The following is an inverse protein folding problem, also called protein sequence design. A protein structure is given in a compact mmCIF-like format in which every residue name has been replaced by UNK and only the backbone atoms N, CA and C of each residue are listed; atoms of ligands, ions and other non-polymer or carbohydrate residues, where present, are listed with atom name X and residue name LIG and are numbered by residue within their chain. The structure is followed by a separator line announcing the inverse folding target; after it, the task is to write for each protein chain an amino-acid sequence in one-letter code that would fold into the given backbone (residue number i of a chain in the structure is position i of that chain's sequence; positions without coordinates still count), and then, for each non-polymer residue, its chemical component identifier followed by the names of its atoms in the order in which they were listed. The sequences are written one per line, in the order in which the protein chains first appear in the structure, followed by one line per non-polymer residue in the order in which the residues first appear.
data_IF_666645096551
#
_entry.id   IF_666645096551
#
_cell.length_a   1.000
_cell.length_b   1.000
_cell.length_c   1.000
_cell.angle_alpha   90.00
_cell.angle_beta   90.00
_cell.angle_gamma   90.00
#
_symmetry.space_group_name_H-M   'P 1'
#
loop_
_entity.id
_entity.type
_entity.pdbx_description
1 polymer ?
#
# COMPACT_ATOMS: atom_id res chain seq x y z
N UNK A 1 -20.95 9.68 -6.33
CA UNK A 1 -20.35 9.72 -4.50
C UNK A 1 -19.19 8.83 -3.70
N UNK A 2 -19.34 7.61 -4.75
CA UNK A 2 -18.43 6.53 -5.01
C UNK A 2 -17.25 7.04 -4.70
N UNK A 3 -16.83 7.75 -5.62
CA UNK A 3 -15.29 8.58 -5.70
C UNK A 3 -14.56 8.78 -4.17
N UNK A 4 -15.72 9.12 -3.10
CA UNK A 4 -15.32 9.70 -2.00
C UNK A 4 -15.17 8.42 -1.35
N UNK A 5 -15.26 7.60 -1.35
CA UNK A 5 -15.91 5.75 -0.50
C UNK A 5 -14.79 5.07 -1.21
N UNK A 6 -14.47 5.42 -1.94
CA UNK A 6 -12.72 4.24 -3.11
C UNK A 6 -12.25 5.18 -2.59
N UNK A 7 -11.84 6.75 -3.12
CA UNK A 7 -10.30 7.28 -2.87
C UNK A 7 -9.64 7.88 -1.59
N UNK A 8 -10.62 7.63 -0.92
CA UNK A 8 -10.67 8.57 0.78
C UNK A 8 -10.97 7.54 2.01
N UNK A 9 -12.19 7.02 2.12
CA UNK A 9 -12.30 5.76 3.05
C UNK A 9 -11.84 4.74 2.82
N UNK A 10 -11.50 4.08 1.69
CA UNK A 10 -10.89 2.70 1.46
C UNK A 10 -9.72 2.77 2.02
N UNK A 11 -8.52 3.85 1.56
CA UNK A 11 -7.05 4.00 1.86
C UNK A 11 -7.05 4.62 3.42
N UNK A 12 -8.18 5.10 3.73
CA UNK A 12 -8.06 5.15 5.83
C UNK A 12 -8.58 4.19 6.11
N UNK A 13 -9.32 3.40 5.66
CA UNK A 13 -9.87 2.21 6.72
C UNK A 13 -9.16 0.70 6.23
N UNK A 14 -8.73 0.94 5.10
CA UNK A 14 -7.56 -0.84 4.89
C UNK A 14 -6.37 -0.62 5.85
N UNK A 15 -5.75 0.16 6.39
CA UNK A 15 -4.39 -0.30 7.01
C UNK A 15 -5.46 -0.50 8.46
N UNK A 16 -6.33 0.05 8.97
CA UNK A 16 -7.13 -0.49 10.54
C UNK A 16 -7.45 -1.49 10.48
N UNK A 17 -8.37 -1.80 9.09
CA UNK A 17 -8.97 -3.13 9.54
C UNK A 17 -7.42 -4.16 9.49
N UNK A 18 -6.50 -4.17 8.37
CA UNK A 18 -5.43 -4.72 8.76
C UNK A 18 -4.35 -4.50 9.89
N UNK A 19 -4.94 -3.77 10.93
CA UNK A 19 -4.21 -3.44 11.93
C UNK A 19 -4.89 -4.44 13.04
N UNK A 20 -6.62 -4.22 13.06
CA UNK A 20 -7.26 -5.16 13.51
C UNK A 20 -7.03 -6.52 13.58
N UNK A 21 -5.98 -7.42 12.50
CA UNK A 21 -5.87 -8.74 12.36
C UNK A 21 -4.57 -9.02 13.18
N UNK A 22 -3.78 -7.63 12.99
CA UNK A 22 -2.28 -7.75 13.73
C UNK A 22 -1.99 -7.42 15.07
N UNK A 23 -3.10 -6.74 15.50
CA UNK A 23 -3.06 -6.64 17.46
C UNK A 23 -2.76 -7.91 18.18
N UNK A 24 -3.28 -9.15 17.98
CA UNK A 24 -3.05 -9.85 18.50
C UNK A 24 -1.38 -10.02 19.04
N UNK A 25 -0.58 -9.56 17.72
CA UNK A 25 1.06 -9.48 18.19
C UNK A 25 1.53 -8.37 18.37
N UNK A 26 0.70 -7.40 19.06
CA UNK A 26 1.62 -6.14 18.98
C UNK A 26 2.73 -5.92 20.00
N UNK A 27 3.93 -5.30 20.04
CA UNK A 27 5.18 -5.08 20.98
C UNK A 27 4.32 -4.13 22.47
N UNK A 28 4.60 -4.91 23.29
CA UNK A 28 4.30 -3.93 24.66
C UNK A 28 4.80 -2.15 24.31
N UNK A 29 4.13 -1.17 24.69
CA UNK A 29 4.57 0.19 24.65
C UNK A 29 5.62 0.75 25.10
N UNK A 30 5.81 0.09 26.03
CA UNK A 30 7.40 0.42 26.64
C UNK A 30 8.89 0.40 25.93
N UNK A 31 8.67 0.00 24.72
CA UNK A 31 9.61 -0.30 23.64
C UNK A 31 9.51 0.45 22.38
N UNK A 32 8.90 1.73 22.64
CA UNK A 32 8.46 3.01 21.61
C UNK A 32 9.69 3.26 21.54
N UNK A 33 10.62 3.67 20.47
CA UNK A 33 11.45 4.22 19.98
C UNK A 33 11.38 5.99 20.10
N UNK A 34 12.08 7.26 20.02
CA UNK A 34 12.19 8.44 20.07
C UNK A 34 11.15 9.01 18.90
N UNK A 35 10.77 9.71 18.94
CA UNK A 35 9.66 10.75 18.21
C UNK A 35 10.44 11.44 16.86
N UNK A 36 10.90 10.50 15.93
CA UNK A 36 11.99 10.98 14.99
C UNK A 36 11.07 11.08 13.96
N UNK A 37 11.06 12.05 12.33
CA UNK A 37 10.32 11.96 11.61
C UNK A 37 10.98 10.97 10.76
N UNK A 38 11.70 10.36 10.91
CA UNK A 38 12.18 9.17 10.16
C UNK A 38 11.59 7.87 9.98
N UNK A 39 11.52 7.53 11.75
CA UNK A 39 10.11 6.57 12.02
C UNK A 39 9.46 5.99 11.44
N UNK A 40 8.04 6.99 11.44
CA UNK A 40 6.98 6.94 10.04
C UNK A 40 7.60 6.42 8.84
N UNK A 41 8.52 6.90 8.58
CA UNK A 41 8.75 6.27 6.81
C UNK A 41 9.76 5.20 7.06
N UNK A 42 10.30 4.94 7.54
CA UNK A 42 11.20 3.66 8.14
C UNK A 42 9.74 2.47 8.19
N UNK A 43 8.57 2.79 8.99
CA UNK A 43 7.45 1.76 9.12
C UNK A 43 6.58 1.60 8.22
N UNK A 44 6.86 1.89 7.19
CA UNK A 44 6.25 0.76 5.61
C UNK A 44 4.87 2.45 5.66
N UNK A 45 5.36 4.04 6.49
CA UNK A 45 3.97 4.75 5.72
C UNK A 45 3.95 5.33 4.95
N UNK A 46 5.31 5.33 3.62
CA UNK A 46 5.11 5.25 2.54
C UNK A 46 3.87 4.99 1.83
N UNK A 47 3.48 3.31 2.26
CA UNK A 47 2.56 2.36 1.73
C UNK A 47 1.31 3.05 1.69
N UNK A 48 0.88 4.22 2.05
CA UNK A 48 -0.24 5.51 2.45
C UNK A 48 -0.38 5.35 0.68
N UNK A 49 0.48 6.38 0.24
CA UNK A 49 0.63 6.56 -1.37
C UNK A 49 0.10 5.42 -2.32
N UNK A 50 0.91 4.20 -1.90
CA UNK A 50 0.61 2.79 -2.56
C UNK A 50 -1.24 2.46 -2.43
N UNK A 51 -1.51 2.36 -1.42
CA UNK A 51 -3.02 2.18 -0.97
C UNK A 51 -4.14 3.06 -1.68
N UNK A 52 -3.42 4.47 -1.79
CA UNK A 52 -4.37 5.89 -2.25
C UNK A 52 -4.23 5.02 -3.83
N UNK A 53 -3.29 5.18 -4.39
CA UNK A 53 -3.02 5.09 -6.23
C UNK A 53 -3.68 3.94 -6.47
N UNK A 54 -3.60 2.37 -5.66
CA UNK A 54 -4.21 1.62 -5.92
C UNK A 54 -5.97 1.63 -5.77
N UNK A 55 -6.26 2.48 -4.96
CA UNK A 55 -7.89 2.61 -4.72
C UNK A 55 -8.37 3.31 -6.08
N UNK A 56 -7.52 4.27 -6.62
CA UNK A 56 -8.02 5.53 -7.41
C UNK A 56 -8.03 4.67 -8.77
N UNK A 57 -7.23 3.81 -8.66
CA UNK A 57 -7.03 3.04 -10.20
C UNK A 57 -8.22 1.75 -10.30
N UNK A 58 -8.45 1.24 -9.44
CA UNK A 58 -9.65 0.26 -9.26
C UNK A 58 -10.51 1.01 -9.55
N UNK A 59 -10.97 2.15 -8.90
CA UNK A 59 -12.11 3.02 -9.14
C UNK A 59 -12.27 3.17 -10.12
N UNK A 60 -11.36 3.74 -11.23
CA UNK A 60 -11.44 4.12 -12.45
C UNK A 60 -11.27 2.90 -13.39
N UNK A 61 -10.91 1.99 -13.21
CA UNK A 61 -10.91 0.57 -14.04
C UNK A 61 -12.68 0.15 -13.59
N UNK A 62 -12.90 -0.12 -12.46
CA UNK A 62 -14.79 -0.55 -12.30
C UNK A 62 -15.59 0.41 -13.33
N UNK A 63 -15.04 1.51 -12.96
CA UNK A 63 -16.40 2.61 -13.71
C UNK A 63 -16.27 1.64 -15.53
N UNK A 64 -15.34 1.80 -15.93
CA UNK A 64 -15.10 1.35 -17.27
C UNK A 64 -15.15 -0.47 -17.57
N UNK A 65 -14.86 -1.21 -16.65
CA UNK A 65 -15.62 -2.57 -16.71
C UNK A 65 -17.08 -2.44 -17.02
N UNK A 66 -17.58 -1.75 -16.20
CA UNK A 66 -19.29 -1.77 -16.05
C UNK A 66 -20.03 -1.26 -17.81
N UNK A 67 -19.16 -0.33 -18.32
CA UNK A 67 -19.34 0.23 -19.44
C UNK A 67 -19.23 -0.97 -21.09
N UNK A 68 -18.57 -2.07 -20.83
CA UNK A 68 -17.68 -2.99 -21.51
C UNK A 68 -17.71 -4.51 -21.05
N UNK A 69 -19.53 -4.72 -20.48
CA UNK A 69 -19.57 -6.36 -19.76
C UNK A 69 -19.55 -7.20 -21.34
N UNK A 70 -18.17 -7.66 -21.81
CA UNK A 70 -17.77 -9.04 -22.49
C UNK A 70 -17.35 -10.07 -21.76
N UNK A 71 -17.48 -11.06 -21.73
CA UNK A 71 -17.69 -11.97 -20.98
C UNK A 71 -15.86 -12.83 -21.12
N UNK A 72 -14.85 -12.31 -21.32
CA UNK A 72 -13.27 -12.80 -21.54
C UNK A 72 -12.72 -12.46 -20.45
N UNK A 73 -11.77 -13.07 -20.38
CA UNK A 73 -10.50 -12.65 -19.32
C UNK A 73 -9.75 -11.69 -20.20
N UNK A 74 -9.62 -10.37 -19.88
CA UNK A 74 -8.77 -9.32 -20.14
C UNK A 74 -7.76 -9.11 -19.81
N UNK A 75 -6.85 -8.74 -20.37
CA UNK A 75 -5.60 -7.67 -19.99
C UNK A 75 -6.01 -6.93 -18.33
N UNK A 76 -7.13 -6.09 -18.46
CA UNK A 76 -8.01 -5.63 -17.45
C UNK A 76 -7.75 -6.28 -16.24
N UNK A 77 -8.75 -7.87 -16.50
CA UNK A 77 -8.65 -8.38 -15.49
C UNK A 77 -7.57 -8.82 -14.54
N UNK A 78 -6.45 -9.04 -15.12
CA UNK A 78 -5.20 -8.95 -14.94
C UNK A 78 -4.87 -7.69 -13.46
N UNK A 79 -4.99 -6.92 -14.23
CA UNK A 79 -4.48 -5.81 -13.66
C UNK A 79 -5.35 -5.22 -12.46
N UNK A 80 -6.47 -5.36 -12.57
CA UNK A 80 -7.41 -5.72 -11.42
C UNK A 80 -7.16 -6.34 -10.69
N UNK A 81 -6.42 -7.82 -10.36
CA UNK A 81 -5.98 -8.93 -9.80
C UNK A 81 -5.00 -8.21 -8.82
N UNK A 82 -4.23 -7.86 -9.84
CA UNK A 82 -2.58 -6.98 -9.67
C UNK A 82 -3.29 -5.71 -8.45
N UNK A 83 -3.85 -5.11 -8.87
CA UNK A 83 -3.43 -4.18 -8.10
C UNK A 83 -4.37 -4.38 -6.61
N UNK A 84 -5.57 -5.17 -6.63
CA UNK A 84 -5.87 -5.69 -5.41
C UNK A 84 -5.02 -6.28 -4.46
N UNK A 85 -4.31 -7.63 -5.09
CA UNK A 85 -2.73 -7.70 -4.42
C UNK A 85 -1.81 -7.08 -3.85
N UNK A 86 -1.65 -5.64 -5.03
CA UNK A 86 -0.45 -4.89 -4.14
C UNK A 86 -1.40 -3.79 -3.09
N UNK A 87 -2.63 -3.58 -2.93
CA UNK A 87 -3.17 -2.89 -2.18
C UNK A 87 -3.44 -3.60 -0.94
N UNK A 88 -3.80 -4.78 -0.97
CA UNK A 88 -3.37 -5.53 0.39
C UNK A 88 -1.92 -5.64 1.06
N UNK A 89 -0.71 -5.96 0.23
CA UNK A 89 0.55 -6.07 1.12
C UNK A 89 0.83 -4.78 1.19
N UNK A 90 0.86 -3.42 0.72
CA UNK A 90 0.73 -2.24 1.00
C UNK A 90 0.08 -2.03 2.87
N UNK A 91 -1.35 -2.45 2.81
CA UNK A 91 -2.33 -1.98 4.10
C UNK A 91 -1.56 -3.27 5.02
N UNK A 92 -0.88 -3.94 4.69
CA UNK A 92 -0.58 -5.03 5.50
C UNK A 92 0.68 -4.29 6.32
N UNK A 93 1.64 -3.52 5.03
CA UNK A 93 2.77 -3.14 5.47
C UNK A 93 3.09 -1.83 6.23
N UNK A 94 1.58 -1.10 6.06
CA UNK A 94 1.24 -0.16 6.55
C UNK A 94 1.27 -0.18 7.85
N UNK A 95 0.32 -1.40 8.20
CA UNK A 95 -0.48 -1.67 9.81
C UNK A 95 0.58 -2.05 10.54
N UNK A 96 1.43 -2.98 10.01
CA UNK A 96 2.64 -3.58 9.77
C UNK A 96 3.51 -2.69 10.90
N UNK A 97 4.36 -1.83 10.16
CA UNK A 97 5.32 -0.70 10.61
C UNK A 97 4.62 -0.06 11.84
N UNK A 98 3.06 0.01 11.84
CA UNK A 98 2.47 0.83 13.04
C UNK A 98 2.49 -0.12 14.62
N UNK A 99 2.70 -1.42 14.47
CA UNK A 99 2.71 -2.30 15.70
C UNK A 99 4.18 -2.67 15.59
N UNK A 100 5.55 -2.63 14.61
CA UNK A 100 6.41 -3.43 14.22
C UNK A 100 7.42 -1.76 14.55
N UNK A 101 7.13 -1.06 15.18
CA UNK A 101 8.45 0.25 15.14
C UNK A 101 10.15 -0.01 14.92
N UNK A 102 10.10 -0.14 13.58
CA UNK A 102 11.96 -0.06 13.66
C UNK A 102 12.53 0.90 14.53
N UNK A 103 13.81 0.24 14.69
CA UNK A 103 14.79 0.53 15.45
C UNK A 103 15.48 1.71 14.75
N UNK A 104 15.08 3.31 15.25
CA UNK A 104 16.18 4.29 14.17
C UNK A 104 17.66 3.80 14.27
N UNK A 105 18.19 3.52 15.39
CA UNK A 105 19.72 2.69 15.59
C UNK A 105 19.90 1.43 15.09
N UNK A 106 20.88 1.25 13.68
CA UNK A 106 21.73 0.48 12.98
C UNK A 106 22.47 -0.72 14.03
N UNK A 107 22.16 -2.06 14.26
CA UNK A 107 22.57 -2.31 15.34
C UNK A 107 24.13 -3.14 14.24
N UNK A 108 25.56 -3.09 15.18
CA UNK A 108 26.96 -3.63 14.51
C UNK A 108 26.95 -4.28 13.61
N UNK A 109 27.17 -4.46 12.26
CA UNK A 109 27.32 -5.43 11.49
C UNK A 109 25.95 -6.30 10.87
N UNK A 110 25.24 -5.21 11.22
CA UNK A 110 23.84 -5.32 10.29
C UNK A 110 23.93 -4.28 8.69
N UNK A 111 24.08 -4.93 7.42
CA UNK A 111 23.95 -4.32 6.63
C UNK A 111 23.13 -3.76 6.13
N UNK A 112 23.36 -2.22 5.84
CA UNK A 112 22.60 -1.47 5.71
C UNK A 112 21.14 -1.46 4.93
N UNK A 113 20.96 -2.30 3.75
CA UNK A 113 19.91 -2.48 3.09
C UNK A 113 19.05 -3.57 3.74
N UNK A 114 19.44 -4.32 4.88
CA UNK A 114 19.06 -5.20 5.54
C UNK A 114 17.88 -4.67 6.96
N UNK A 115 18.71 -3.20 7.06
CA UNK A 115 18.19 -2.38 7.96
C UNK A 115 17.23 -1.32 7.56
N UNK A 116 17.01 -0.77 6.62
CA UNK A 116 16.22 -0.20 5.83
C UNK A 116 15.08 -1.09 4.57
N UNK A 117 15.23 -2.73 4.58
CA UNK A 117 14.43 -3.46 4.30
C UNK A 117 12.66 -3.04 4.05
N UNK A 118 12.62 -2.19 5.20
CA UNK A 118 10.65 -2.46 5.45
C UNK A 118 10.64 -0.84 4.25
N UNK A 119 11.32 0.17 4.53
CA UNK A 119 11.35 1.19 3.89
C UNK A 119 12.05 1.00 2.21
N UNK A 120 12.79 0.47 1.62
CA UNK A 120 13.06 -0.06 0.25
C UNK A 120 11.70 -0.69 -0.38
N UNK A 121 11.11 -1.93 0.78
CA UNK A 121 9.78 -2.43 0.14
C UNK A 121 8.56 -1.43 0.05
N UNK A 122 8.57 -0.82 0.89
CA UNK A 122 7.36 0.35 0.71
C UNK A 122 8.00 1.22 -0.39
N UNK A 123 8.77 1.75 -0.62
CA UNK A 123 9.58 2.42 -1.86
C UNK A 123 9.08 2.03 -2.84
N UNK A 124 9.67 0.80 -3.29
CA UNK A 124 8.93 0.23 -4.84
C UNK A 124 7.73 -0.05 -4.66
N UNK A 125 7.34 -0.38 -4.00
CA UNK A 125 5.11 -0.69 -3.80
C UNK A 125 4.45 0.90 -4.31
N UNK A 126 4.96 1.30 -3.45
CA UNK A 126 4.69 2.97 -4.12
C UNK A 126 4.78 3.77 -5.61
N UNK A 127 6.22 3.10 -6.39
CA UNK A 127 6.50 3.88 -6.75
C UNK A 127 6.04 2.55 -8.28
N UNK A 128 5.44 1.41 -7.45
CA UNK A 128 4.76 0.28 -8.55
C UNK A 128 3.24 0.71 -8.96
N UNK A 129 2.77 1.16 -7.64
CA UNK A 129 1.26 1.75 -7.54
C UNK A 129 1.03 3.02 -8.37
N UNK A 130 2.08 3.62 -8.40
CA UNK A 130 2.04 5.02 -8.98
C UNK A 130 2.06 4.77 -10.83
N UNK A 131 3.04 3.97 -11.20
CA UNK A 131 3.37 3.58 -12.26
C UNK A 131 2.02 2.92 -12.73
N UNK A 132 1.68 1.91 -12.03
CA UNK A 132 0.35 1.52 -12.67
C UNK A 132 -1.16 2.44 -12.68
N UNK A 133 -0.87 3.46 -11.60
CA UNK A 133 -1.90 4.62 -11.67
C UNK A 133 -1.85 5.57 -12.75
N UNK A 134 -0.34 5.95 -13.52
CA UNK A 134 -0.06 6.30 -14.65
C UNK A 134 -0.51 6.15 -15.76
N UNK A 135 -0.61 4.32 -15.87
CA UNK A 135 -1.01 3.70 -17.14
C UNK A 135 -2.47 3.90 -16.99
N UNK A 136 -3.02 3.69 -16.27
CA UNK A 136 -4.72 3.48 -16.05
C UNK A 136 -5.23 4.65 -16.10
N UNK A 137 -4.60 6.03 -15.69
CA UNK A 137 -5.07 7.27 -15.83
C UNK A 137 -5.29 7.91 -17.09
N UNK A 138 -3.76 7.22 -17.82
CA UNK A 138 -3.96 8.32 -19.33
C UNK A 138 -4.24 7.33 -20.26
N UNK A 139 -4.67 6.25 -19.87
CA UNK A 139 -4.64 5.14 -20.79
C UNK A 139 -3.76 5.17 -21.72
N UNK A 140 -2.82 4.83 -21.41
CA UNK A 140 -1.57 4.40 -21.99
C UNK A 140 -1.45 2.77 -22.16
N UNK A 141 -1.98 1.94 -21.69
CA UNK A 141 -2.55 0.72 -21.86
C UNK A 141 -3.93 0.92 -22.58
N UNK A 142 -3.99 1.77 -23.92
CA UNK A 142 -4.99 1.48 -25.31
C UNK A 142 -5.08 -0.14 -25.58
N UNK A 143 -6.92 -0.69 -25.41
CA UNK A 143 -7.07 -1.92 -25.80
C UNK A 143 -6.71 -2.44 -27.40
#
# INVERSE_FOLDING_TARGET
MGWILISIILPLTAPLIALSFLRPLAVPESLRPSLSLMVPLKNGQLCWGAISFCAASLYELGIRSWEKAGTGISLQGYLIACLIVLLVVSSLLAAGGAIFPTSNTRSAGVKWHRHYRCFLVSLALSFCASLAYILVHYDVIKR
#
